data_IF_641844834573
#
_entry.id   IF_641844834573
#
_cell.length_a   1.000
_cell.length_b   1.000
_cell.length_c   1.000
_cell.angle_alpha   90.00
_cell.angle_beta   90.00
_cell.angle_gamma   90.00
#
_symmetry.space_group_name_H-M   'P 1'
#
loop_
_entity.id
_entity.type
_entity.pdbx_description
1 polymer ?
#
# COMPACT_ATOMS: atom_id res chain seq x y z
N UNK A 1 14.51 13.36 18.31
CA UNK A 1 14.91 11.63 19.03
C UNK A 1 15.73 10.65 18.74
N UNK A 2 17.00 9.95 19.08
CA UNK A 2 17.21 8.49 18.36
C UNK A 2 16.55 7.77 19.30
N UNK A 3 15.72 7.01 18.30
CA UNK A 3 15.53 5.73 18.81
C UNK A 3 16.45 4.60 19.39
N UNK A 4 16.44 4.00 20.39
CA UNK A 4 17.39 2.96 21.07
C UNK A 4 17.40 2.04 19.65
N UNK A 5 19.05 1.18 18.88
CA UNK A 5 19.15 0.45 18.10
C UNK A 5 18.21 -1.12 19.08
N UNK A 6 17.29 -1.51 18.03
CA UNK A 6 17.36 -2.92 18.69
C UNK A 6 18.00 -4.18 18.80
N UNK A 7 18.09 -5.03 19.60
CA UNK A 7 19.40 -5.48 19.52
C UNK A 7 19.49 -6.58 18.39
N UNK A 8 18.56 -7.09 17.47
CA UNK A 8 18.44 -7.59 16.29
C UNK A 8 17.91 -7.14 15.23
N UNK A 9 17.82 -7.05 13.55
CA UNK A 9 17.65 -6.31 12.75
C UNK A 9 16.74 -7.33 12.02
N UNK A 10 15.21 -6.90 12.23
CA UNK A 10 14.13 -7.89 11.57
C UNK A 10 13.06 -6.67 10.40
N UNK A 11 12.63 -8.09 9.52
CA UNK A 11 12.07 -7.17 8.51
C UNK A 11 11.01 -6.31 8.49
N UNK A 12 11.31 -5.10 8.11
CA UNK A 12 9.90 -4.09 8.29
C UNK A 12 10.30 -2.83 8.91
N UNK A 13 11.79 -3.03 9.65
CA UNK A 13 12.29 -2.47 10.37
C UNK A 13 13.57 -1.22 9.33
N UNK A 14 13.13 0.26 9.72
CA UNK A 14 13.71 1.37 9.14
C UNK A 14 15.33 1.45 9.85
N UNK A 15 16.16 2.01 8.98
CA UNK A 15 17.49 2.47 9.47
C UNK A 15 17.95 3.31 8.44
N UNK A 16 18.80 3.97 9.09
CA UNK A 16 19.71 4.90 8.09
C UNK A 16 20.99 3.93 7.23
N UNK A 17 21.14 4.32 5.99
CA UNK A 17 22.08 3.25 5.99
C UNK A 17 23.03 4.72 4.25
N UNK A 18 24.17 4.52 4.44
CA UNK A 18 24.72 4.85 3.38
C UNK A 18 25.41 4.10 2.22
N UNK A 19 24.51 4.50 1.21
CA UNK A 19 24.65 3.46 0.13
C UNK A 19 25.63 3.64 -1.10
N UNK A 20 26.30 4.32 -1.04
CA UNK A 20 27.71 4.69 -2.01
C UNK A 20 28.68 3.91 -1.95
N UNK A 21 29.89 3.77 -2.90
CA UNK A 21 29.46 4.28 -4.01
C UNK A 21 28.17 3.73 -4.86
N UNK A 22 27.63 4.54 -5.60
CA UNK A 22 26.92 4.39 -6.84
C UNK A 22 27.01 4.42 -8.50
N UNK A 23 25.99 3.95 -9.42
CA UNK A 23 26.65 4.22 -10.86
C UNK A 23 25.33 4.59 -11.39
N UNK A 24 25.05 5.53 -11.85
CA UNK A 24 24.14 5.49 -13.11
C UNK A 24 22.66 6.32 -11.66
N UNK A 25 22.00 5.44 -12.26
CA UNK A 25 20.63 5.69 -11.37
C UNK A 25 20.02 5.33 -10.44
N UNK A 26 21.08 4.19 -9.84
CA UNK A 26 21.24 3.72 -8.53
C UNK A 26 20.89 4.40 -7.43
N UNK A 27 19.61 4.33 -6.36
CA UNK A 27 19.94 4.76 -5.02
C UNK A 27 21.17 5.17 -4.60
N UNK A 28 21.63 6.22 -4.44
CA UNK A 28 22.57 6.72 -3.72
C UNK A 28 23.23 7.42 -2.11
N UNK A 29 23.31 7.75 -2.04
CA UNK A 29 23.84 8.77 -0.25
C UNK A 29 23.67 7.66 0.72
N UNK A 30 23.84 8.89 1.87
CA UNK A 30 22.93 8.44 3.46
C UNK A 30 21.29 8.59 3.32
N UNK A 31 20.09 7.58 3.57
CA UNK A 31 18.84 7.91 3.64
C UNK A 31 18.78 6.37 4.31
N UNK A 32 16.94 6.96 4.51
CA UNK A 32 16.48 5.91 5.30
C UNK A 32 16.29 4.15 4.55
N UNK A 33 16.39 3.50 4.87
CA UNK A 33 16.12 1.87 3.84
C UNK A 33 15.06 0.72 4.60
N UNK A 34 14.37 0.26 3.97
CA UNK A 34 13.57 -0.56 4.86
C UNK A 34 14.71 -1.86 4.45
N UNK A 35 14.12 -3.05 5.67
CA UNK A 35 14.59 -3.83 5.59
C UNK A 35 13.36 -5.05 5.52
N UNK A 36 14.06 -5.81 4.21
CA UNK A 36 13.05 -6.65 3.05
C UNK A 36 13.48 -7.99 3.24
N UNK A 37 14.57 -8.53 3.49
CA UNK A 37 15.19 -10.00 3.50
C UNK A 37 14.39 -10.43 4.92
N UNK A 38 14.22 -11.63 4.82
CA UNK A 38 13.26 -12.54 5.45
C UNK A 38 14.62 -12.75 7.24
N UNK A 39 13.86 -12.79 8.56
CA UNK A 39 14.28 -12.73 9.80
C UNK A 39 15.22 -13.85 9.79
N UNK A 40 15.39 -14.84 9.37
CA UNK A 40 16.22 -16.06 9.39
C UNK A 40 17.83 -15.68 8.99
N UNK A 41 17.74 -14.98 7.70
CA UNK A 41 18.78 -14.36 7.12
C UNK A 41 19.12 -13.03 7.92
N UNK A 42 18.08 -12.75 8.65
CA UNK A 42 18.68 -11.17 9.32
C UNK A 42 19.74 -11.69 10.39
N UNK A 43 19.28 -13.04 11.01
CA UNK A 43 19.66 -13.07 12.42
C UNK A 43 21.57 -13.81 12.17
N UNK A 44 21.44 -14.27 10.87
CA UNK A 44 22.76 -15.42 10.42
C UNK A 44 23.76 -14.76 9.69
N UNK A 45 22.90 -14.30 8.40
CA UNK A 45 24.14 -13.59 7.71
C UNK A 45 24.92 -12.01 7.75
N UNK A 46 25.76 -12.02 7.46
CA UNK A 46 26.62 -10.30 7.53
C UNK A 46 25.80 -9.76 6.75
N UNK A 47 25.06 -10.13 5.66
CA UNK A 47 24.57 -9.13 4.98
C UNK A 47 22.77 -8.97 5.07
N UNK A 48 22.53 -8.28 4.64
CA UNK A 48 20.82 -7.66 4.87
C UNK A 48 20.69 -7.15 3.18
N UNK A 49 19.18 -7.58 3.26
CA UNK A 49 18.25 -6.98 1.74
C UNK A 49 17.45 -5.67 1.90
N UNK A 50 17.73 -4.88 1.57
CA UNK A 50 17.19 -3.43 1.76
C UNK A 50 16.71 -2.73 0.73
N UNK A 51 15.03 -1.96 0.45
CA UNK A 51 14.51 -1.03 -0.44
C UNK A 51 14.87 0.33 0.02
N UNK A 52 15.69 1.13 -1.23
CA UNK A 52 15.84 2.65 -0.50
C UNK A 52 14.30 3.21 -0.13
N UNK A 53 14.53 4.40 1.16
CA UNK A 53 13.41 5.25 0.95
C UNK A 53 13.99 6.63 0.32
N UNK A 54 12.73 7.20 -0.28
CA UNK A 54 13.29 8.89 -0.88
C UNK A 54 12.03 9.89 -0.19
N UNK A 55 12.65 11.11 -0.39
CA UNK A 55 12.06 11.76 0.16
C UNK A 55 11.32 12.85 -1.39
N UNK A 56 11.71 12.32 -2.30
CA UNK A 56 11.42 12.68 -3.84
C UNK A 56 9.99 11.96 -4.17
N UNK A 57 9.04 12.21 -3.41
CA UNK A 57 7.51 11.78 -3.93
C UNK A 57 7.28 12.68 -4.96
N UNK A 58 7.78 12.03 -5.99
CA UNK A 58 7.42 12.61 -7.66
C UNK A 58 6.95 11.39 -8.49
N UNK A 59 6.34 10.92 -9.25
CA UNK A 59 5.96 9.57 -9.81
C UNK A 59 5.46 8.29 -8.66
N UNK A 60 4.27 8.90 -8.16
CA UNK A 60 3.04 7.78 -8.07
C UNK A 60 2.43 6.69 -8.39
N UNK A 61 3.10 6.79 -9.80
CA UNK A 61 2.80 5.76 -11.25
C UNK A 61 3.40 4.52 -11.10
N UNK A 62 4.49 4.23 -10.45
CA UNK A 62 5.15 2.64 -10.54
C UNK A 62 4.47 2.08 -9.84
N UNK A 63 4.03 0.58 -9.98
CA UNK A 63 3.65 -0.49 -8.91
C UNK A 63 4.52 -0.94 -8.31
N UNK A 64 5.62 -0.73 -8.26
CA UNK A 64 6.86 -0.74 -7.28
C UNK A 64 7.08 0.57 -6.21
N UNK A 65 6.76 1.67 -6.25
CA UNK A 65 6.70 2.45 -4.95
C UNK A 65 5.25 2.52 -4.07
N UNK A 66 5.69 2.40 -2.84
CA UNK A 66 5.05 2.69 -1.57
C UNK A 66 4.84 3.48 -0.98
N UNK A 67 4.03 4.74 -0.64
CA UNK A 67 4.47 5.68 0.02
C UNK A 67 3.91 5.24 1.79
N UNK A 68 5.42 5.91 2.70
CA UNK A 68 5.62 5.71 3.62
C UNK A 68 5.35 7.59 4.23
N UNK A 69 4.01 7.27 5.39
CA UNK A 69 4.02 8.38 6.21
C UNK A 69 5.17 8.63 6.96
N UNK A 70 5.22 10.16 7.58
CA UNK A 70 6.61 10.44 8.88
C UNK A 70 6.22 9.51 9.96
N UNK A 71 4.84 9.43 10.25
CA UNK A 71 4.42 8.77 11.73
C UNK A 71 5.40 7.70 12.12
N UNK A 72 6.01 6.84 11.06
CA UNK A 72 6.87 6.02 11.32
C UNK A 72 8.27 6.60 11.54
N UNK A 73 8.72 7.57 11.86
CA UNK A 73 9.76 8.07 12.06
C UNK A 73 10.70 8.90 11.45
N UNK A 74 10.17 8.95 10.06
CA UNK A 74 10.58 9.55 8.96
C UNK A 74 10.31 11.12 9.09
N UNK A 75 11.47 11.90 8.99
CA UNK A 75 11.69 13.67 8.74
C UNK A 75 10.45 14.02 8.02
N UNK A 76 9.66 13.20 7.16
CA UNK A 76 8.45 13.77 6.15
C UNK A 76 7.89 12.87 5.24
N UNK A 77 7.14 12.60 4.66
CA UNK A 77 6.44 12.06 4.12
C UNK A 77 7.08 11.59 2.74
N UNK A 78 7.55 9.96 2.65
CA UNK A 78 8.70 9.33 1.81
C UNK A 78 7.98 8.38 1.04
N UNK A 79 8.98 7.61 0.32
CA UNK A 79 8.67 6.47 -0.78
C UNK A 79 9.81 5.52 -0.54
N UNK A 80 8.98 4.08 -0.18
CA UNK A 80 9.92 3.00 -0.55
C UNK A 80 10.17 2.60 -2.33
N UNK A 81 11.05 3.08 -2.53
CA UNK A 81 11.35 2.26 -4.12
C UNK A 81 11.99 0.34 -4.42
N UNK A 82 10.78 -0.19 -4.80
CA UNK A 82 10.99 -1.54 -4.66
C UNK A 82 11.50 -2.05 -5.78
N UNK A 83 12.08 -1.78 -7.15
CA UNK A 83 12.61 -1.12 -8.07
C UNK A 83 14.38 -1.20 -7.65
N UNK A 84 14.57 -0.37 -6.63
CA UNK A 84 15.62 -0.28 -6.46
C UNK A 84 16.54 -1.02 -4.92
N UNK A 85 15.85 -2.31 -5.36
CA UNK A 85 16.49 -3.12 -4.02
C UNK A 85 17.98 -3.72 -4.30
N UNK A 86 18.53 -3.63 -3.11
CA UNK A 86 20.35 -4.01 -2.87
C UNK A 86 20.30 -4.88 -1.53
N UNK A 87 21.41 -5.93 -1.74
CA UNK A 87 21.98 -6.88 -0.69
C UNK A 87 23.26 -5.61 -0.27
N UNK A 88 22.81 -5.37 1.43
CA UNK A 88 23.97 -4.52 1.41
C UNK A 88 24.93 -5.28 2.85
N UNK A 89 26.28 -4.76 3.22
CA UNK A 89 26.46 -5.70 4.52
C UNK A 89 26.05 -4.97 5.68
N UNK A 90 25.57 -5.27 6.62
CA UNK A 90 25.03 -4.74 7.75
C UNK A 90 26.13 -3.91 8.51
N UNK A 91 27.29 -3.50 8.52
CA UNK A 91 28.10 -2.17 8.75
C UNK A 91 27.23 -1.05 8.14
N UNK A 92 26.83 -1.40 7.01
CA UNK A 92 25.87 -0.06 6.48
C UNK A 92 25.19 0.38 7.25
N UNK A 93 24.48 0.01 8.10
CA UNK A 93 23.11 -0.06 8.85
C UNK A 93 23.63 1.13 9.72
N UNK A 94 23.29 2.26 9.98
CA UNK A 94 23.14 3.25 10.67
C UNK A 94 22.13 3.60 12.09
N UNK A 95 21.88 4.60 12.36
CA UNK A 95 20.76 5.22 13.40
C UNK A 95 19.24 4.27 12.37
N UNK A 96 18.72 4.13 13.88
CA UNK A 96 17.29 3.15 13.64
C UNK A 96 16.17 4.04 13.69
N UNK A 97 15.53 4.18 12.45
CA UNK A 97 14.33 5.16 12.05
C UNK A 97 12.92 4.79 13.04
N UNK A 98 12.73 3.63 12.56
CA UNK A 98 11.13 2.93 13.24
C UNK A 98 11.07 1.79 12.62
N UNK A 99 9.43 0.79 12.59
CA UNK A 99 9.07 -0.08 12.16
C UNK A 99 7.73 -0.14 11.31
N UNK A 100 7.77 -0.43 9.79
CA UNK A 100 6.34 -0.54 9.42
C UNK A 100 5.37 -1.73 10.18
N UNK A 101 4.09 -0.99 9.98
CA UNK A 101 2.54 -1.89 10.72
C UNK A 101 3.01 -3.11 9.08
N UNK A 102 2.23 -4.45 9.87
CA UNK A 102 1.77 -5.46 9.18
C UNK A 102 0.75 -5.07 8.02
N UNK A 103 0.19 -4.34 7.85
CA UNK A 103 -0.64 -3.89 7.08
C UNK A 103 0.08 -2.74 6.12
N UNK A 104 1.32 -2.34 6.35
CA UNK A 104 1.96 -1.89 5.25
C UNK A 104 2.88 -2.26 4.67
N UNK A 105 3.33 -3.35 5.33
CA UNK A 105 4.09 -4.70 4.96
C UNK A 105 3.70 -5.29 3.65
N UNK A 106 2.18 -5.32 4.15
CA UNK A 106 1.28 -6.19 2.69
C UNK A 106 1.40 -5.83 1.51
N UNK A 107 1.48 -4.50 1.32
CA UNK A 107 1.77 -3.81 0.09
C UNK A 107 2.71 -4.12 -0.44
N UNK A 108 3.92 -3.96 0.38
CA UNK A 108 5.29 -4.23 0.64
C UNK A 108 5.64 -5.17 -0.52
N UNK A 109 5.01 -6.28 -0.03
CA UNK A 109 5.09 -7.62 -0.22
C UNK A 109 5.02 -7.76 -1.62
N UNK A 110 3.49 -7.44 -2.09
CA UNK A 110 2.85 -6.91 -3.56
C UNK A 110 3.88 -6.42 -4.32
N UNK A 111 4.02 -5.27 -4.01
CA UNK A 111 5.27 -4.01 -4.61
C UNK A 111 6.31 -4.28 -5.07
N UNK A 112 7.01 -5.40 -3.71
CA UNK A 112 8.36 -6.19 -4.10
C UNK A 112 8.03 -7.32 -5.11
N UNK A 113 7.10 -8.54 -5.27
CA UNK A 113 6.36 -9.22 -6.24
C UNK A 113 6.20 -8.95 -7.51
N UNK A 114 5.84 -7.80 -7.64
CA UNK A 114 5.48 -7.00 -9.06
C UNK A 114 7.03 -6.62 -9.62
N UNK A 115 7.84 -5.81 -9.01
CA UNK A 115 9.36 -5.80 -9.17
C UNK A 115 10.35 -6.85 -9.43
N UNK A 116 10.17 -7.82 -8.70
CA UNK A 116 10.99 -9.09 -9.30
C UNK A 116 9.78 -10.51 -10.38
N UNK A 117 9.26 -10.08 -10.65
CA UNK A 117 8.13 -10.35 -11.53
C UNK A 117 7.54 -11.89 -10.59
N UNK A 118 7.43 -11.53 -9.58
CA UNK A 118 6.57 -12.85 -9.02
C UNK A 118 5.25 -12.91 -8.98
N UNK A 119 4.80 -11.79 -8.95
CA UNK A 119 3.44 -11.26 -9.10
C UNK A 119 3.27 -10.63 -10.66
N UNK A 120 1.54 -10.65 -11.16
CA UNK A 120 1.94 -9.93 -12.50
C UNK A 120 0.69 -8.55 -11.99
N UNK A 121 1.17 -7.12 -12.27
CA UNK A 121 0.51 -5.80 -11.63
C UNK A 121 -1.09 -6.13 -12.95
N UNK A 122 -0.95 -7.12 -13.91
CA UNK A 122 -2.36 -7.52 -14.43
C UNK A 122 -2.94 -8.79 -13.76
N UNK A 123 -3.30 -8.19 -12.51
CA UNK A 123 -4.30 -9.56 -12.14
C UNK A 123 -5.24 -10.20 -13.04
N UNK A 124 -4.56 -11.37 -13.29
CA UNK A 124 -5.35 -12.70 -14.05
C UNK A 124 -6.35 -12.64 -14.83
N UNK A 125 -5.82 -11.93 -16.14
CA UNK A 125 -6.57 -11.94 -16.92
C UNK A 125 -6.72 -13.29 -18.26
N UNK A 126 -5.30 -14.15 -17.80
CA UNK A 126 -5.30 -15.30 -18.34
C UNK A 126 -5.78 -16.67 -17.88
N UNK A 127 -6.01 -16.93 -15.96
CA UNK A 127 -6.58 -18.25 -15.94
C UNK A 127 -8.13 -18.01 -15.17
N UNK A 128 -8.63 -16.46 -15.44
CA UNK A 128 -10.31 -16.41 -15.96
C UNK A 128 -10.46 -16.69 -17.62
N UNK A 129 -10.34 -16.80 -18.41
CA UNK A 129 -10.48 -17.57 -20.05
C UNK A 129 -10.50 -18.74 -19.91
N UNK A 130 -10.63 -19.80 -18.35
CA UNK A 130 -10.97 -21.40 -18.07
C UNK A 130 -12.04 -21.62 -17.23
N UNK A 131 -12.50 -20.42 -16.69
CA UNK A 131 -13.37 -20.99 -15.87
C UNK A 131 -14.85 -21.29 -16.14
N UNK A 132 -15.58 -22.07 -15.79
CA UNK A 132 -17.18 -22.63 -16.06
C UNK A 132 -17.91 -21.19 -15.56
N UNK A 133 -19.01 -20.98 -16.25
CA UNK A 133 -19.68 -19.83 -15.79
C UNK A 133 -20.81 -20.23 -14.52
N UNK A 134 -20.52 -21.63 -14.05
CA UNK A 134 -21.71 -21.60 -12.96
C UNK A 134 -21.29 -21.52 -11.65
N UNK A 135 -19.96 -21.38 -10.95
CA UNK A 135 -19.75 -21.15 -9.93
C UNK A 135 -19.91 -19.79 -9.01
N UNK A 136 -20.59 -20.20 -8.08
CA UNK A 136 -20.90 -18.51 -7.04
C UNK A 136 -19.62 -18.04 -6.54
N UNK A 137 -19.67 -16.98 -7.12
CA UNK A 137 -18.51 -16.06 -6.67
C UNK A 137 -18.80 -15.61 -5.26
N UNK A 138 -17.80 -15.63 -4.29
CA UNK A 138 -17.94 -14.31 -3.45
C UNK A 138 -16.85 -13.29 -3.42
N UNK A 139 -17.40 -13.09 -4.68
CA UNK A 139 -17.15 -10.93 -5.05
C UNK A 139 -17.86 -10.25 -4.49
N UNK A 140 -17.34 -9.44 -3.74
CA UNK A 140 -18.34 -7.88 -3.48
C UNK A 140 -17.96 -7.27 -4.27
N UNK A 141 -18.88 -6.60 -5.05
CA UNK A 141 -18.10 -5.97 -6.01
C UNK A 141 -17.51 -4.03 -5.92
N UNK A 142 -16.94 -4.03 -6.34
CA UNK A 142 -15.66 -2.61 -6.64
C UNK A 142 -16.76 -1.49 -6.31
N UNK A 143 -17.57 -1.49 -6.61
CA UNK A 143 -18.59 -0.16 -7.09
C UNK A 143 -19.71 -0.95 -6.80
N UNK A 144 -20.72 -0.27 -5.81
CA UNK A 144 -22.03 -0.97 -5.39
C UNK A 144 -23.46 0.75 -5.38
N UNK A 145 -23.86 0.32 -6.12
CA UNK A 145 -25.57 1.44 -5.89
C UNK A 145 -26.37 1.29 -4.95
N UNK A 146 -26.16 2.05 -3.89
CA UNK A 146 -27.33 1.83 -2.87
C UNK A 146 -28.15 2.83 -2.65
N UNK A 147 -29.68 2.51 -2.18
CA UNK A 147 -30.48 3.71 -1.98
C UNK A 147 -30.54 3.86 -0.28
N UNK A 148 -29.58 4.82 0.27
CA UNK A 148 -29.16 5.29 1.78
C UNK A 148 -30.31 6.36 1.50
N UNK A 149 -30.98 6.31 3.22
CA UNK A 149 -31.26 7.48 3.69
C UNK A 149 -30.28 8.39 4.68
N UNK A 150 -30.49 9.44 4.68
CA UNK A 150 -29.50 10.52 5.10
C UNK A 150 -28.90 9.57 6.87
N UNK A 151 -29.28 8.92 7.69
CA UNK A 151 -28.42 8.44 8.25
C UNK A 151 -28.04 7.19 7.85
N UNK A 152 -28.52 6.52 6.96
CA UNK A 152 -27.80 5.39 6.99
C UNK A 152 -26.93 5.51 6.29
N UNK A 153 -26.62 6.46 5.58
CA UNK A 153 -25.24 6.74 4.58
C UNK A 153 -24.36 7.35 5.28
N UNK A 154 -24.30 7.83 6.86
CA UNK A 154 -22.90 8.28 6.97
C UNK A 154 -22.28 7.44 7.71
N UNK A 155 -22.53 6.02 7.58
CA UNK A 155 -21.74 5.07 7.56
C UNK A 155 -20.49 4.94 6.62
N UNK A 156 -20.89 5.25 5.46
CA UNK A 156 -20.17 5.60 4.60
C UNK A 156 -19.53 6.48 3.95
N UNK A 157 -20.17 7.93 4.14
CA UNK A 157 -19.02 9.13 4.37
C UNK A 157 -18.41 9.07 5.44
N UNK A 158 -18.35 8.62 6.47
CA UNK A 158 -17.48 9.08 7.65
C UNK A 158 -16.57 7.82 7.40
N UNK A 159 -16.93 6.79 6.00
CA UNK A 159 -15.71 5.83 6.65
C UNK A 159 -14.02 6.04 5.69
N UNK A 160 -13.46 6.35 6.18
CA UNK A 160 -12.06 6.84 5.01
C UNK A 160 -11.72 5.52 4.17
N UNK A 161 -12.31 4.70 3.69
CA UNK A 161 -11.76 3.54 2.85
C UNK A 161 -13.51 3.72 1.43
N UNK A 162 -14.28 4.78 2.07
CA UNK A 162 -15.32 4.75 0.56
C UNK A 162 -15.36 6.01 0.29
N UNK A 163 -15.69 6.35 -1.06
CA UNK A 163 -16.22 7.58 -2.04
C UNK A 163 -17.99 7.72 -2.35
N UNK A 164 -18.59 8.18 -1.74
CA UNK A 164 -20.01 8.08 -1.85
C UNK A 164 -20.39 9.58 -2.93
N UNK A 165 -21.12 9.05 -4.24
CA UNK A 165 -21.58 10.31 -4.75
C UNK A 165 -22.90 9.70 -5.29
N UNK A 166 -23.84 10.80 -5.01
CA UNK A 166 -25.15 10.94 -5.62
C UNK A 166 -24.76 11.07 -7.15
N UNK A 167 -26.04 9.70 -7.41
CA UNK A 167 -26.26 9.09 -8.85
C UNK A 167 -26.92 10.21 -9.95
N UNK A 168 -28.53 10.26 -8.94
CA UNK A 168 -29.31 11.96 -9.59
C UNK A 168 -29.66 12.54 -8.61
N UNK A 169 -29.56 14.16 -8.74
CA UNK A 169 -29.99 15.05 -7.74
C UNK A 169 -31.26 15.34 -7.96
N UNK A 170 -32.05 14.74 -9.15
CA UNK A 170 -33.76 15.16 -9.23
C UNK A 170 -34.45 13.93 -9.45
N UNK A 171 -33.82 12.82 -8.74
CA UNK A 171 -34.14 11.22 -8.10
C UNK A 171 -35.06 11.85 -7.23
N UNK A 172 -36.65 11.38 -7.23
CA UNK A 172 -37.89 11.05 -6.03
C UNK A 172 -37.01 10.04 -5.28
N UNK A 173 -36.76 10.20 -3.53
CA UNK A 173 -36.94 9.33 -2.75
C UNK A 173 -37.33 7.62 -2.88
N UNK A 174 -36.73 6.74 -2.41
CA UNK A 174 -37.07 5.66 -2.37
C UNK A 174 -36.78 4.78 -0.73
N UNK A 175 -37.67 3.74 -0.81
CA UNK A 175 -37.27 2.89 0.29
C UNK A 175 -35.77 2.98 1.09
N UNK A 176 -35.09 2.95 1.56
CA UNK A 176 -33.64 2.88 1.95
C UNK A 176 -33.44 1.50 1.91
N UNK A 177 -32.49 1.00 1.40
CA UNK A 177 -31.91 -0.63 1.30
C UNK A 177 -31.46 -1.41 2.81
N UNK A 178 -30.99 -0.47 3.86
CA UNK A 178 -30.31 -1.04 4.75
C UNK A 178 -31.02 -0.93 6.11
N UNK A 179 -31.89 -0.15 5.89
CA UNK A 179 -32.47 0.31 7.39
C UNK A 179 -34.19 -0.26 6.96
N UNK A 180 -34.76 -0.39 6.04
CA UNK A 180 -36.17 -0.37 5.07
C UNK A 180 -37.22 0.65 5.89
N UNK A 181 -37.00 1.44 6.29
CA UNK A 181 -37.82 2.14 7.35
C UNK A 181 -37.70 3.91 6.79
N UNK A 182 -36.95 4.40 6.22
CA UNK A 182 -37.01 5.69 6.14
C UNK A 182 -36.78 5.85 4.01
N UNK A 183 -37.19 6.79 3.89
CA UNK A 183 -36.84 6.64 2.17
C UNK A 183 -35.41 7.68 1.95
N UNK A 184 -34.54 7.43 0.94
CA UNK A 184 -33.39 7.85 0.56
C UNK A 184 -33.17 7.98 -1.03
N UNK A 185 -31.88 8.30 -1.10
CA UNK A 185 -31.63 8.66 -2.88
C UNK A 185 -30.44 7.62 -3.10
N UNK A 186 -29.94 7.43 -4.34
CA UNK A 186 -29.47 6.24 -4.91
C UNK A 186 -27.78 6.99 -4.65
N UNK A 187 -27.34 6.50 -3.98
CA UNK A 187 -25.55 6.47 -3.95
C UNK A 187 -25.04 5.38 -4.72
N UNK A 188 -23.87 6.22 -5.32
CA UNK A 188 -22.51 5.21 -6.02
C UNK A 188 -21.75 5.06 -4.62
N UNK A 189 -21.40 4.35 -4.18
CA UNK A 189 -20.37 3.72 -3.30
C UNK A 189 -19.03 2.80 -3.53
N UNK A 190 -17.95 3.56 -3.34
CA UNK A 190 -16.98 2.90 -4.18
C UNK A 190 -15.60 2.64 -3.00
N UNK A 191 -15.20 1.65 -3.10
CA UNK A 191 -14.24 1.00 -2.13
C UNK A 191 -12.57 1.91 -2.55
N UNK A 192 -12.06 2.47 -2.21
CA UNK A 192 -10.97 3.41 -2.30
C UNK A 192 -9.92 2.32 -2.37
N UNK A 193 -9.55 1.79 -1.87
CA UNK A 193 -8.36 0.49 -2.02
C UNK A 193 -8.09 0.11 -3.25
N UNK A 194 -9.01 0.02 -4.13
CA UNK A 194 -9.10 -0.39 -6.33
C UNK A 194 -8.79 1.21 -6.69
N UNK A 195 -9.21 2.42 -6.23
CA UNK A 195 -8.78 3.14 -6.64
C UNK A 195 -7.24 4.05 -6.48
N UNK A 196 -6.87 3.53 -5.57
CA UNK A 196 -5.40 3.64 -5.27
C UNK A 196 -4.16 2.44 -6.54
N UNK A 197 -5.41 1.75 -6.79
CA UNK A 197 -4.43 0.55 -8.48
C UNK A 197 -4.60 1.69 -10.06
N UNK A 198 -5.62 2.64 -9.80
CA UNK A 198 -6.09 2.97 -11.15
C UNK A 198 -6.38 4.55 -11.11
N UNK A 199 -6.32 5.38 -10.05
CA UNK A 199 -6.88 6.89 -10.51
C UNK A 199 -5.33 8.02 -9.80
N UNK A 200 -4.50 7.59 -10.44
CA UNK A 200 -3.31 9.16 -11.19
C UNK A 200 -3.92 10.36 -9.45
N UNK A 201 -2.57 10.55 -9.09
CA UNK A 201 -2.67 12.18 -8.98
C UNK A 201 -1.41 12.20 -10.12
#
# INVERSE_FOLDING_TARGET
>A
MKRERPDEVLRGQMYYANLDPVIGSEQGGTRPVLVIQNNVGNSFSPTIIIAPITTRVKKLRQPTHIGIPPFFGLPQSSMAMLEQIRTIDKSRLGDYVGCLDDDVMDYIDEALGISVGLQDPTGDDRAQRQRPADEPRDDVPDEMVLTLCGTCLRQFIYSPEHIVRRIDRTQTKEPCMYCHVRDGYDYRIIHKKKRLGDDRY
#
